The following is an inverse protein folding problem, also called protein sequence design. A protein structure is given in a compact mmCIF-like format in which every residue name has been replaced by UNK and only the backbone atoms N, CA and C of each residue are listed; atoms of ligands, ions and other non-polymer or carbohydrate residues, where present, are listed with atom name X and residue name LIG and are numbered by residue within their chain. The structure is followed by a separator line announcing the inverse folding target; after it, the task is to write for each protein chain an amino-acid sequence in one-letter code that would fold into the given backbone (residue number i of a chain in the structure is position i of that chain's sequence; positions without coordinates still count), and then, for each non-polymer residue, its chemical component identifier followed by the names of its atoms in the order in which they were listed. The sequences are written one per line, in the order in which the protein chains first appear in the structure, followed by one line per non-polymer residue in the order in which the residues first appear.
data_IF_284168855611
#
_entry.id   IF_284168855611
#
_cell.length_a   1.000
_cell.length_b   1.000
_cell.length_c   1.000
_cell.angle_alpha   90.00
_cell.angle_beta   90.00
_cell.angle_gamma   90.00
#
_symmetry.space_group_name_H-M   'P 1'
#
loop_
_entity.id
_entity.type
_entity.pdbx_description
1 polymer ?
#
# COMPACT_ATOMS: atom_id res chain seq x y z
N UNK A 1 16.05 5.22 31.45
CA UNK A 1 14.59 5.23 31.28
C UNK A 1 14.80 6.90 30.14
N UNK A 2 13.56 6.51 29.35
CA UNK A 2 13.10 7.89 28.67
C UNK A 2 11.67 8.03 29.69
N UNK A 3 11.46 9.40 30.28
CA UNK A 3 10.62 9.52 31.10
C UNK A 3 9.22 9.67 29.87
N UNK A 4 8.25 9.06 29.90
CA UNK A 4 7.06 9.47 29.09
C UNK A 4 6.84 10.42 28.88
N UNK A 5 6.93 11.52 27.79
CA UNK A 5 6.53 12.78 27.96
C UNK A 5 4.65 12.68 27.80
N UNK A 6 3.64 12.98 28.42
CA UNK A 6 2.29 12.80 28.94
C UNK A 6 2.38 13.95 27.79
N UNK A 7 1.15 13.10 26.54
CA UNK A 7 1.15 13.90 25.15
C UNK A 7 -0.78 13.68 25.40
N UNK A 8 -1.12 15.02 24.52
CA UNK A 8 -2.97 15.01 24.20
C UNK A 8 -3.10 14.26 23.16
N UNK A 9 -4.27 13.69 23.29
CA UNK A 9 -4.77 13.57 21.85
C UNK A 9 -5.22 14.07 21.03
N UNK A 10 -5.27 14.12 19.93
CA UNK A 10 -5.94 15.12 18.74
C UNK A 10 -6.55 15.04 18.56
N UNK A 11 -7.35 13.91 19.20
CA UNK A 11 -9.06 13.34 18.52
C UNK A 11 -9.99 13.43 19.49
N UNK A 12 -9.42 13.37 20.72
CA UNK A 12 -10.61 13.53 21.90
C UNK A 12 -9.79 14.20 23.41
N UNK A 13 -8.99 15.31 22.85
CA UNK A 13 -8.24 16.02 24.11
C UNK A 13 -7.32 15.08 25.04
N UNK A 14 -8.04 13.76 25.54
CA UNK A 14 -7.34 12.77 26.36
C UNK A 14 -5.53 13.24 26.79
N UNK A 15 -5.63 13.19 27.79
CA UNK A 15 -3.67 13.20 28.90
C UNK A 15 -3.67 12.04 28.66
N UNK A 16 -2.65 11.43 27.89
CA UNK A 16 -2.33 9.87 27.44
C UNK A 16 -0.79 10.04 28.19
N UNK A 17 -0.89 8.93 28.82
CA UNK A 17 0.82 8.53 28.73
C UNK A 17 1.40 7.68 27.93
N UNK A 18 1.06 7.36 26.81
CA UNK A 18 1.47 6.78 25.68
C UNK A 18 0.37 7.27 24.16
N UNK A 19 1.11 6.93 23.19
CA UNK A 19 0.20 7.58 22.24
C UNK A 19 1.08 6.66 20.83
N UNK A 20 0.24 6.34 19.41
CA UNK A 20 0.83 6.31 18.61
C UNK A 20 1.15 7.78 17.51
N UNK A 21 2.74 7.82 17.15
CA UNK A 21 3.05 9.22 15.89
C UNK A 21 2.42 8.16 14.51
N UNK A 22 1.76 8.59 13.81
CA UNK A 22 1.21 8.06 12.38
C UNK A 22 2.26 8.98 11.23
N UNK A 23 2.99 7.96 10.75
CA UNK A 23 4.21 8.12 10.19
C UNK A 23 3.75 9.27 8.78
N UNK A 24 2.21 8.98 8.57
CA UNK A 24 1.73 10.29 7.68
C UNK A 24 1.90 11.77 8.33
N UNK A 25 1.61 11.49 9.53
CA UNK A 25 1.36 13.15 10.56
C UNK A 25 1.94 12.81 11.77
N UNK A 26 3.62 12.72 12.08
CA UNK A 26 4.44 12.67 12.90
C UNK A 26 4.30 13.43 14.49
N UNK A 27 3.58 15.06 14.40
CA UNK A 27 2.79 15.67 15.41
C UNK A 27 1.65 15.67 15.93
N UNK A 28 1.03 14.75 15.39
CA UNK A 28 -0.66 14.10 15.60
C UNK A 28 -0.58 12.76 16.62
N UNK A 29 -0.55 13.23 17.82
CA UNK A 29 -0.34 11.96 19.19
C UNK A 29 -1.91 11.49 19.09
N UNK A 30 -2.11 10.51 18.57
CA UNK A 30 -3.54 9.91 18.62
C UNK A 30 -3.62 8.83 20.18
N UNK A 31 -4.47 8.49 20.84
CA UNK A 31 -4.22 7.08 21.34
C UNK A 31 -5.42 6.28 21.11
N UNK A 32 -4.92 5.11 22.21
CA UNK A 32 -5.33 3.87 21.47
C UNK A 32 -6.84 3.65 21.50
N UNK A 33 -7.56 4.33 21.97
CA UNK A 33 -9.21 4.37 22.00
C UNK A 33 -9.33 4.77 20.74
N UNK A 34 -9.26 6.23 19.96
CA UNK A 34 -9.33 6.94 18.52
C UNK A 34 -8.73 6.15 17.84
N UNK A 35 -7.50 5.75 17.90
CA UNK A 35 -6.74 4.40 16.76
C UNK A 35 -7.39 3.40 16.25
N UNK A 36 -8.23 2.51 17.64
CA UNK A 36 -9.09 1.53 17.55
C UNK A 36 -10.55 1.88 16.59
N UNK A 37 -10.95 3.26 17.25
CA UNK A 37 -12.09 3.73 16.46
C UNK A 37 -11.81 4.41 15.37
N UNK A 38 -10.78 4.40 14.35
CA UNK A 38 -10.55 4.39 13.23
C UNK A 38 -10.25 3.22 12.59
N UNK A 39 -10.17 2.50 12.92
CA UNK A 39 -10.01 0.95 12.29
C UNK A 39 -11.12 0.77 12.02
N UNK A 40 -12.35 0.65 12.67
CA UNK A 40 -13.59 0.28 12.82
C UNK A 40 -13.50 -1.03 13.75
N UNK A 41 -13.94 -1.32 14.73
CA UNK A 41 -14.29 -2.49 15.31
C UNK A 41 -13.77 -3.54 14.66
N UNK A 42 -12.55 -4.33 15.05
CA UNK A 42 -12.09 -5.43 15.21
C UNK A 42 -11.50 -6.02 16.65
N UNK A 43 -12.33 -7.03 17.36
CA UNK A 43 -12.32 -7.31 18.45
C UNK A 43 -10.33 -8.30 18.41
N UNK A 44 -9.88 -7.51 18.17
CA UNK A 44 -8.30 -7.92 17.72
C UNK A 44 -7.53 -7.43 18.67
N UNK A 45 -6.70 -7.15 19.80
CA UNK A 45 -5.75 -6.75 20.57
C UNK A 45 -5.05 -6.05 19.18
N UNK A 46 -4.69 -4.89 19.18
CA UNK A 46 -3.46 -4.11 18.41
C UNK A 46 -2.37 -4.25 19.79
N UNK A 47 -2.07 -5.20 19.60
CA UNK A 47 -0.44 -5.38 20.25
C UNK A 47 0.74 -4.16 19.71
N UNK A 48 0.77 -3.11 20.49
CA UNK A 48 1.57 -2.11 19.97
C UNK A 48 3.09 -2.45 20.76
N UNK A 49 3.91 -3.32 19.79
CA UNK A 49 5.14 -3.56 20.34
C UNK A 49 5.90 -2.45 20.38
N UNK A 50 6.64 -2.08 21.54
CA UNK A 50 7.24 -1.12 22.00
C UNK A 50 8.54 -2.11 21.79
N UNK A 51 9.38 -1.39 20.74
CA UNK A 51 11.00 -2.05 20.66
C UNK A 51 11.55 -1.52 19.06
N UNK A 52 12.61 -1.09 19.08
CA UNK A 52 13.35 -0.97 18.04
C UNK A 52 13.23 -1.94 16.82
N UNK A 53 12.43 -1.90 15.81
CA UNK A 53 11.44 -2.33 14.89
C UNK A 53 13.18 -3.03 13.60
N UNK A 54 13.41 -3.85 13.98
CA UNK A 54 14.29 -4.42 12.88
C UNK A 54 13.94 -4.20 11.10
N UNK A 55 12.74 -4.42 10.97
CA UNK A 55 11.72 -4.30 10.18
C UNK A 55 11.21 -3.25 9.97
N UNK A 56 11.76 -2.26 8.75
CA UNK A 56 11.34 -1.13 8.78
C UNK A 56 10.68 -0.81 7.45
N UNK A 57 10.01 -1.65 6.63
CA UNK A 57 9.60 -1.67 5.24
C UNK A 57 9.01 -2.92 4.52
N UNK A 58 8.23 -3.07 3.39
CA UNK A 58 7.70 -4.20 3.21
C UNK A 58 7.70 -3.59 1.61
N UNK A 59 7.99 -4.19 0.71
CA UNK A 59 8.00 -3.75 -1.07
C UNK A 59 7.75 -5.46 -1.74
N UNK A 60 6.40 -5.48 -2.12
CA UNK A 60 6.11 -6.89 -2.79
C UNK A 60 6.84 -7.17 -3.97
N UNK A 61 7.37 -8.44 -4.51
CA UNK A 61 7.64 -9.05 -5.76
C UNK A 61 6.74 -9.15 -6.44
N UNK A 62 7.02 -8.98 -7.75
CA UNK A 62 6.41 -9.39 -8.87
C UNK A 62 7.34 -10.40 -9.51
N UNK A 63 6.89 -11.80 -9.80
CA UNK A 63 7.39 -12.50 -10.87
C UNK A 63 6.68 -12.23 -11.91
N UNK A 64 7.72 -12.28 -13.33
CA UNK A 64 7.25 -11.68 -14.56
C UNK A 64 8.09 -12.12 -15.39
N UNK A 65 7.54 -12.90 -16.66
CA UNK A 65 7.65 -13.60 -17.79
C UNK A 65 8.79 -12.98 -18.87
N UNK A 66 8.79 -11.71 -18.64
CA UNK A 66 9.92 -10.93 -19.62
C UNK A 66 9.62 -9.16 -18.75
N UNK A 67 11.08 -9.16 -18.44
CA UNK A 67 11.17 -7.74 -17.76
C UNK A 67 10.54 -6.64 -18.31
N UNK A 68 11.23 -6.62 -19.88
CA UNK A 68 11.00 -5.44 -20.55
C UNK A 68 9.52 -5.02 -21.00
N UNK A 69 8.48 -6.02 -21.25
CA UNK A 69 7.38 -6.14 -21.04
C UNK A 69 6.76 -5.45 -20.20
N UNK A 70 7.11 -6.26 -18.80
CA UNK A 70 6.52 -5.71 -17.46
C UNK A 70 6.90 -4.10 -17.49
N UNK A 71 7.62 -3.70 -17.43
CA UNK A 71 8.36 -2.56 -17.35
C UNK A 71 7.52 -0.88 -17.85
N UNK A 72 7.41 -1.68 -19.42
CA UNK A 72 6.41 -0.84 -20.17
C UNK A 72 4.87 -0.77 -19.99
N UNK A 73 4.59 -1.84 -19.11
CA UNK A 73 3.54 -1.75 -18.64
C UNK A 73 2.96 -1.11 -17.36
N UNK A 74 3.93 -1.13 -16.71
CA UNK A 74 4.51 -0.63 -15.14
C UNK A 74 4.83 1.44 -15.86
N UNK A 75 5.06 1.57 -16.67
CA UNK A 75 5.88 2.99 -17.29
C UNK A 75 4.38 3.73 -17.12
N UNK A 76 3.35 2.65 -18.51
CA UNK A 76 2.04 3.26 -18.41
C UNK A 76 0.95 2.90 -17.77
N UNK A 77 0.98 2.69 -16.22
CA UNK A 77 0.37 2.56 -15.42
C UNK A 77 0.66 3.53 -14.26
N UNK A 78 2.23 4.50 -14.87
CA UNK A 78 2.16 5.91 -13.81
C UNK A 78 3.41 5.56 -13.12
N UNK A 79 4.16 4.51 -13.13
CA UNK A 79 5.21 4.45 -12.46
C UNK A 79 6.53 4.40 -12.69
N UNK A 80 7.45 5.14 -12.15
CA UNK A 80 8.68 5.25 -12.80
C UNK A 80 9.83 4.11 -12.44
N UNK A 81 10.43 3.25 -13.84
CA UNK A 81 11.42 2.52 -13.41
C UNK A 81 12.61 2.65 -13.41
N UNK A 82 13.55 1.74 -12.69
CA UNK A 82 14.55 1.73 -12.70
C UNK A 82 15.15 0.36 -12.58
N UNK A 83 16.54 -0.10 -13.63
CA UNK A 83 16.86 -1.37 -13.58
C UNK A 83 18.01 -1.73 -12.33
N UNK A 84 18.29 -2.96 -12.14
CA UNK A 84 19.03 -3.73 -11.00
C UNK A 84 19.98 -3.99 -12.47
N UNK A 85 19.11 -5.15 -13.26
CA UNK A 85 19.99 -5.91 -14.33
C UNK A 85 18.88 -6.10 -15.39
N UNK A 86 18.91 -6.90 -16.28
CA UNK A 86 18.45 -7.57 -17.46
C UNK A 86 17.25 -8.60 -16.90
N UNK A 87 17.59 -9.14 -15.17
CA UNK A 87 16.21 -9.70 -15.09
C UNK A 87 15.67 -9.43 -13.62
N UNK A 88 15.79 -7.77 -13.13
CA UNK A 88 15.67 -7.14 -11.85
C UNK A 88 15.03 -5.88 -11.89
N UNK A 89 14.04 -4.82 -11.99
CA UNK A 89 13.46 -3.67 -11.75
C UNK A 89 12.65 -3.52 -10.96
N UNK A 90 12.74 -2.12 -10.76
CA UNK A 90 11.91 -1.67 -9.40
C UNK A 90 11.13 -0.70 -10.39
N UNK A 91 9.82 -0.66 -9.80
CA UNK A 91 8.85 0.27 -10.36
C UNK A 91 8.17 1.36 -9.32
N UNK A 92 8.30 2.04 -9.25
CA UNK A 92 8.28 3.31 -8.17
C UNK A 92 6.74 4.13 -8.32
N UNK A 93 6.72 4.53 -7.50
CA UNK A 93 5.07 5.29 -7.51
C UNK A 93 5.20 6.53 -6.17
N UNK A 94 5.55 7.65 -6.49
CA UNK A 94 5.69 8.50 -4.82
C UNK A 94 6.70 8.53 -4.30
N UNK A 95 6.88 8.40 -3.21
CA UNK A 95 7.95 8.66 -2.14
C UNK A 95 7.98 7.03 -2.00
N UNK A 96 7.13 6.25 -1.59
CA UNK A 96 7.23 5.23 -0.49
C UNK A 96 6.53 4.08 -0.96
N UNK A 97 6.23 3.85 -2.44
CA UNK A 97 5.73 2.52 -3.45
C UNK A 97 6.62 1.99 -4.12
N UNK A 98 7.17 1.31 -3.23
CA UNK A 98 8.13 0.08 -4.54
C UNK A 98 7.70 -0.95 -5.22
N UNK A 99 7.51 -1.51 -6.06
CA UNK A 99 6.90 -3.17 -6.47
C UNK A 99 8.67 -3.38 -7.05
N UNK A 100 8.62 -5.01 -7.17
CA UNK A 100 10.54 -5.37 -7.70
C UNK A 100 9.33 -6.28 -8.80
N UNK A 101 10.20 -6.17 -9.87
CA UNK A 101 9.80 -6.71 -11.06
C UNK A 101 11.07 -7.57 -11.17
N UNK A 102 10.85 -9.36 -10.66
CA UNK A 102 11.99 -10.10 -10.73
C UNK A 102 11.70 -10.98 -12.14
N UNK A 103 12.43 -11.40 -12.82
CA UNK A 103 12.59 -12.56 -14.00
C UNK A 103 12.06 -13.89 -13.24
N UNK A 104 10.84 -14.04 -14.00
CA UNK A 104 10.33 -16.19 -13.29
C UNK A 104 10.97 -16.87 -13.65
N UNK A 105 11.59 -17.74 -12.53
CA UNK A 105 11.86 -18.98 -12.79
C UNK A 105 10.90 -20.56 -12.39
N UNK A 106 11.67 -21.55 -13.34
CA UNK A 106 10.41 -22.74 -12.49
C UNK A 106 10.12 -22.42 -10.97
N UNK A 107 11.39 -22.33 -10.03
CA UNK A 107 10.52 -22.50 -8.90
C UNK A 107 9.56 -21.11 -8.46
N UNK A 108 9.41 -20.56 -8.98
CA UNK A 108 9.21 -19.27 -9.07
C UNK A 108 8.30 -18.46 -10.04
N UNK A 109 7.02 -18.57 -10.75
CA UNK A 109 6.64 -18.89 -11.88
C UNK A 109 5.97 -17.24 -11.76
N UNK A 110 5.67 -16.96 -13.21
CA UNK A 110 5.07 -15.32 -13.49
C UNK A 110 3.27 -15.17 -12.67
N UNK A 111 3.06 -14.31 -12.46
CA UNK A 111 1.92 -13.70 -12.51
C UNK A 111 1.11 -14.69 -10.90
N UNK A 112 1.46 -14.68 -9.72
CA UNK A 112 0.76 -15.46 -8.80
C UNK A 112 1.10 -14.51 -7.66
N UNK A 113 1.66 -13.03 -8.25
CA UNK A 113 1.82 -11.75 -7.08
C UNK A 113 0.76 -11.11 -6.89
N UNK A 114 -0.04 -10.53 -5.65
CA UNK A 114 -1.05 -10.11 -5.41
C UNK A 114 -0.40 -8.92 -4.20
N UNK A 115 -1.17 -7.57 -4.62
CA UNK A 115 -1.07 -6.46 -3.57
C UNK A 115 -2.69 -5.61 -3.53
N UNK A 116 -2.35 -4.99 -2.33
CA UNK A 116 -3.66 -3.71 -2.56
C UNK A 116 -2.83 -2.41 -2.50
N UNK A 117 -2.99 -1.40 -3.36
CA UNK A 117 -2.74 0.04 -3.16
C UNK A 117 -3.87 0.88 -2.68
N UNK A 118 -4.20 0.95 -1.36
CA UNK A 118 -4.34 2.75 -0.96
C UNK A 118 -4.17 3.67 -1.67
N UNK A 119 -5.33 4.19 -1.87
CA UNK A 119 -5.80 5.39 -3.07
C UNK A 119 -6.32 6.66 -2.40
N UNK A 120 -6.19 8.04 -2.65
CA UNK A 120 -7.02 9.05 -1.91
C UNK A 120 -8.49 8.82 -2.98
N UNK A 121 -8.02 8.67 -4.42
CA UNK A 121 -9.82 8.71 -4.54
C UNK A 121 -9.29 7.35 -6.01
N UNK A 122 -11.03 6.06 -5.78
CA UNK A 122 -10.77 4.75 -6.52
C UNK A 122 -11.05 5.52 -8.36
N UNK A 123 -11.84 5.97 -7.76
CA UNK A 123 -12.79 6.34 -9.66
C UNK A 123 -11.17 7.34 -10.36
N UNK A 124 -10.02 8.26 -10.02
CA UNK A 124 -9.41 9.04 -10.61
C UNK A 124 -8.18 7.50 -10.96
N UNK A 125 -8.10 7.22 -10.17
CA UNK A 125 -7.01 5.68 -10.60
C UNK A 125 -7.47 4.71 -11.71
N UNK A 126 -8.59 4.85 -11.38
CA UNK A 126 -9.50 3.60 -12.76
C UNK A 126 -9.21 4.46 -14.32
N UNK A 127 -9.66 6.31 -13.68
CA UNK A 127 -9.98 6.60 -14.99
C UNK A 127 -7.78 6.86 -15.39
N UNK A 128 -7.43 7.43 -14.85
CA UNK A 128 -6.36 7.21 -15.05
C UNK A 128 -5.48 5.80 -16.29
N UNK A 129 -5.89 4.73 -15.56
CA UNK A 129 -5.50 3.59 -15.65
C UNK A 129 -6.32 3.23 -17.08
N UNK A 130 -7.15 3.47 -17.22
CA UNK A 130 -8.63 3.08 -18.54
C UNK A 130 -7.71 4.21 -19.49
N UNK A 131 -7.11 5.33 -19.13
CA UNK A 131 -6.60 6.25 -20.29
C UNK A 131 -5.33 5.92 -20.55
N UNK A 132 -4.95 5.29 -19.92
CA UNK A 132 -3.31 4.23 -20.37
C UNK A 132 -3.51 3.24 -20.86
N UNK A 133 -4.93 2.66 -21.31
CA UNK A 133 -5.28 1.39 -22.09
C UNK A 133 -4.66 0.08 -21.07
N UNK A 134 -5.14 0.23 -19.68
CA UNK A 134 -4.87 -0.26 -19.19
C UNK A 134 -6.21 -1.03 -19.02
N UNK A 135 -6.94 -2.43 -18.86
CA UNK A 135 -7.84 -3.27 -18.53
C UNK A 135 -8.38 -2.65 -16.83
N UNK A 136 -9.40 -2.00 -16.90
CA UNK A 136 -9.56 -1.58 -15.16
C UNK A 136 -11.07 -2.49 -14.85
N UNK A 137 -10.90 -3.39 -13.73
CA UNK A 137 -12.18 -3.71 -13.05
C UNK A 137 -13.09 -3.02 -11.74
N UNK A 138 -14.04 -2.87 -12.27
CA UNK A 138 -14.76 -1.75 -11.05
C UNK A 138 -13.78 -0.19 -11.76
N UNK A 139 -14.18 0.87 -10.58
CA UNK A 139 -14.20 0.73 -9.37
C UNK A 139 -15.82 0.46 -8.73
N UNK A 140 -15.44 -0.29 -7.67
CA UNK A 140 -17.55 -0.28 -7.13
C UNK A 140 -17.53 -0.49 -5.42
N UNK A 141 -18.43 0.39 -5.26
CA UNK A 141 -18.68 0.11 -3.46
C UNK A 141 -19.04 -1.12 -2.66
N UNK A 142 -17.92 -1.48 -1.77
CA UNK A 142 -17.78 -2.92 -0.99
C UNK A 142 -18.51 -2.47 0.05
N UNK A 143 -19.47 -3.14 0.85
CA UNK A 143 -20.21 -3.40 2.19
C UNK A 143 -19.66 -2.74 3.51
N UNK A 144 -17.99 -3.21 3.13
CA UNK A 144 -16.71 -2.77 4.41
C UNK A 144 -16.99 -1.20 4.22
N UNK A 145 -17.10 -0.11 3.29
CA UNK A 145 -17.13 1.04 3.70
C UNK A 145 -16.11 1.33 2.76
N UNK A 146 -15.18 0.65 1.67
CA UNK A 146 -14.59 0.92 0.11
C UNK A 146 -15.05 0.83 -0.93
N UNK A 147 -14.51 1.98 -1.81
CA UNK A 147 -14.68 1.64 -3.15
C UNK A 147 -13.11 1.10 -3.94
N UNK A 148 -13.46 0.19 -4.51
CA UNK A 148 -12.77 -0.74 -4.78
C UNK A 148 -12.35 -1.23 -6.39
N UNK A 149 -11.12 -1.34 -7.01
CA UNK A 149 -11.48 -1.89 -8.54
C UNK A 149 -9.46 -2.87 -8.43
N UNK A 150 -9.76 -3.07 -9.53
CA UNK A 150 -8.15 -3.96 -9.71
C UNK A 150 -7.79 -3.78 -10.88
N UNK A 151 -6.93 -4.05 -11.38
CA UNK A 151 -5.98 -4.53 -12.38
C UNK A 151 -5.19 -5.41 -12.65
N UNK A 152 -4.64 -6.11 -13.84
CA UNK A 152 -3.64 -7.15 -13.82
C UNK A 152 -2.48 -7.11 -14.85
N UNK A 153 -1.64 -7.15 -14.47
CA UNK A 153 -0.03 -7.07 -15.27
C UNK A 153 -0.12 -8.08 -16.66
N UNK A 154 0.63 -7.72 -17.21
CA UNK A 154 0.85 -8.62 -18.46
C UNK A 154 1.11 -10.10 -18.31
N UNK A 155 1.41 -10.49 -16.49
CA UNK A 155 1.62 -11.66 -16.26
C UNK A 155 0.82 -12.50 -15.54
N UNK A 156 -0.32 -12.10 -14.97
CA UNK A 156 -2.24 -12.17 -14.42
C UNK A 156 -1.46 -11.12 -12.80
N UNK A 157 -0.18 -11.08 -12.56
CA UNK A 157 -0.07 -10.52 -11.54
C UNK A 157 -1.47 -9.20 -10.91
N UNK A 158 -1.91 -9.63 -9.83
CA UNK A 158 -3.37 -8.98 -9.38
C UNK A 158 -2.84 -7.51 -8.67
N UNK A 159 -2.96 -6.22 -9.17
CA UNK A 159 -3.17 -5.10 -8.49
C UNK A 159 -4.56 -4.74 -7.95
N UNK A 160 -4.43 -4.90 -6.54
CA UNK A 160 -6.23 -4.11 -6.21
C UNK A 160 -5.87 -2.81 -5.52
N UNK A 161 -7.11 -1.63 -5.84
CA UNK A 161 -6.97 -0.46 -5.60
C UNK A 161 -7.93 -0.29 -4.96
N UNK A 162 -7.87 0.64 -3.63
CA UNK A 162 -9.01 1.56 -3.29
C UNK A 162 -8.75 2.39 -2.02
N UNK A 163 -10.08 2.79 -2.16
CA UNK A 163 -10.37 4.28 -1.33
C UNK A 163 -11.57 4.45 -0.26
N UNK A 164 -11.57 5.13 0.55
CA UNK A 164 -12.51 5.46 1.25
C UNK A 164 -14.05 5.48 0.32
N UNK A 165 -15.11 5.11 0.99
CA UNK A 165 -16.47 5.74 0.11
C UNK A 165 -16.64 7.28 0.71
N UNK A 166 -16.81 7.95 -0.03
CA UNK A 166 -17.38 9.41 0.02
C UNK A 166 -18.27 9.68 0.39
#
# INVERSE_FOLDING_TARGET
MIAAVAATCTCCSASVDWWVRLRSHPDMPICHDCLAGLNGQRDGQVQLMTGDWLVTGLEPIFNVADIARSVAWFERAGFAVSFHDDTYAFAHRGRDLTIHLALATDSDPAGHGALYLHCQDADRVAEEWSQAGIAVHGPQDEDYGKREGFVRDPDGNLIRFGSPIR
#
